data_IF_997017514330
#
_entry.id   IF_997017514330
#
_cell.length_a   1.000
_cell.length_b   1.000
_cell.length_c   1.000
_cell.angle_alpha   90.00
_cell.angle_beta   90.00
_cell.angle_gamma   90.00
#
_symmetry.space_group_name_H-M   'P 1'
#
loop_
_entity.id
_entity.type
_entity.pdbx_description
1 polymer ?
#
# COMPACT_ATOMS: atom_id res chain seq x y z
N UNK A 1 15.42 18.29 14.13
CA UNK A 1 14.42 17.68 13.72
C UNK A 1 13.25 18.24 13.84
N UNK A 2 13.00 18.57 12.42
CA UNK A 2 11.67 19.72 12.01
C UNK A 2 10.43 18.75 12.74
N UNK A 3 10.07 18.39 13.95
CA UNK A 3 8.80 17.76 14.03
C UNK A 3 7.14 17.53 13.52
N UNK A 4 7.15 19.02 13.15
CA UNK A 4 5.42 19.53 12.41
C UNK A 4 6.13 20.57 11.14
N UNK A 5 7.01 19.83 9.80
CA UNK A 5 6.84 20.28 8.70
C UNK A 5 6.13 19.82 7.98
N UNK A 6 4.93 19.65 7.94
CA UNK A 6 3.42 19.51 7.30
C UNK A 6 3.66 20.26 5.71
N UNK A 7 3.68 19.45 4.69
CA UNK A 7 3.94 20.04 3.21
C UNK A 7 2.71 20.73 2.91
N UNK A 8 2.67 21.85 2.59
CA UNK A 8 1.44 22.88 2.25
C UNK A 8 0.68 21.92 1.22
N UNK A 9 -0.13 21.86 0.54
CA UNK A 9 -1.30 21.36 -0.43
C UNK A 9 -0.67 21.93 -2.01
N UNK A 10 -0.54 23.02 -1.28
CA UNK A 10 -0.45 24.20 -2.68
C UNK A 10 1.22 23.84 -2.87
N UNK A 11 2.22 23.26 -1.75
CA UNK A 11 3.35 23.34 -2.82
C UNK A 11 3.77 21.85 -3.11
N UNK A 12 2.98 20.89 -2.97
CA UNK A 12 2.32 19.65 -3.68
C UNK A 12 2.21 19.38 -5.07
N UNK A 13 1.22 20.30 -5.26
CA UNK A 13 0.28 21.06 -6.71
C UNK A 13 1.66 21.42 -7.20
N UNK A 14 2.23 22.58 -6.72
CA UNK A 14 3.32 23.11 -7.60
C UNK A 14 4.80 22.45 -8.07
N UNK A 15 4.77 21.33 -7.13
CA UNK A 15 6.06 20.02 -7.55
C UNK A 15 5.50 19.55 -8.41
N UNK A 16 4.22 18.98 -8.57
CA UNK A 16 3.57 18.03 -9.61
C UNK A 16 3.86 18.50 -11.38
N UNK A 17 3.28 19.82 -11.08
CA UNK A 17 3.11 20.83 -12.28
C UNK A 17 4.24 21.23 -12.83
N UNK A 18 5.54 21.21 -12.32
CA UNK A 18 6.77 21.40 -12.92
C UNK A 18 7.24 20.76 -14.35
N UNK A 19 7.02 21.73 -15.32
CA UNK A 19 7.23 21.51 -16.87
C UNK A 19 8.81 20.77 -17.03
N UNK A 20 8.61 19.13 -16.19
CA UNK A 20 9.27 18.20 -16.85
C UNK A 20 9.45 16.91 -16.20
N UNK A 21 9.05 17.35 -14.93
CA UNK A 21 8.28 16.15 -14.11
C UNK A 21 7.03 15.60 -14.09
N UNK A 22 6.19 15.80 -14.97
CA UNK A 22 5.02 16.01 -14.75
C UNK A 22 4.65 14.22 -15.86
N UNK A 23 3.77 13.12 -14.54
CA UNK A 23 3.75 11.95 -15.17
C UNK A 23 2.58 12.13 -16.32
N UNK A 24 2.61 11.29 -17.32
CA UNK A 24 1.02 11.07 -18.13
C UNK A 24 0.49 10.23 -17.54
N UNK A 25 -0.72 10.68 -17.43
CA UNK A 25 -2.37 10.09 -16.63
C UNK A 25 -2.52 9.50 -17.97
N UNK A 26 -1.60 7.87 -17.77
CA UNK A 26 -2.26 6.90 -18.53
C UNK A 26 -3.04 5.58 -18.10
N UNK A 27 -2.59 5.40 -16.38
CA UNK A 27 -3.34 4.80 -16.12
C UNK A 27 -4.57 4.81 -15.49
N UNK A 28 -5.31 3.48 -16.40
CA UNK A 28 -7.07 3.86 -16.04
C UNK A 28 -7.05 2.88 -14.80
N UNK A 29 -8.29 2.37 -14.86
CA UNK A 29 -8.92 2.06 -13.00
C UNK A 29 -8.23 0.26 -13.42
N UNK A 30 -8.20 0.19 -14.09
CA UNK A 30 -7.84 -1.86 -14.08
C UNK A 30 -6.36 -1.80 -14.45
N UNK A 31 -5.41 -1.07 -14.61
CA UNK A 31 -3.98 -0.78 -14.31
C UNK A 31 -3.46 -0.44 -13.08
N UNK A 32 -4.75 0.47 -12.30
CA UNK A 32 -4.55 0.71 -10.86
C UNK A 32 -4.56 -0.61 -9.99
N UNK A 33 -5.88 -0.73 -10.23
CA UNK A 33 -6.55 -2.20 -9.68
C UNK A 33 -5.29 -3.42 -9.62
N UNK A 34 -4.74 -4.10 -10.73
CA UNK A 34 -3.88 -4.40 -10.95
C UNK A 34 -2.10 -3.92 -9.75
N UNK A 35 -1.82 -3.05 -9.62
CA UNK A 35 -0.97 -2.33 -9.85
C UNK A 35 -0.98 -2.83 -8.13
N UNK A 36 -2.49 -2.54 -6.90
CA UNK A 36 -2.51 -2.62 -5.81
C UNK A 36 -2.44 -4.34 -5.94
N UNK A 37 -2.80 -5.06 -6.69
CA UNK A 37 -2.79 -6.50 -6.48
C UNK A 37 -1.89 -7.22 -6.49
N UNK A 38 -0.79 -6.66 -7.58
CA UNK A 38 0.78 -7.14 -7.63
C UNK A 38 1.65 -6.82 -6.32
N UNK A 39 1.44 -5.64 -5.76
CA UNK A 39 2.15 -5.04 -4.41
C UNK A 39 1.83 -5.63 -3.56
N UNK A 40 0.71 -6.34 -3.28
CA UNK A 40 0.00 -6.97 -2.12
C UNK A 40 0.83 -8.05 -2.44
N UNK A 41 0.68 -8.89 -2.91
CA UNK A 41 1.07 -10.42 -3.53
C UNK A 41 2.56 -10.38 -3.07
N UNK A 42 3.38 -9.20 -4.04
CA UNK A 42 4.88 -9.50 -3.74
C UNK A 42 5.45 -10.25 -2.58
N UNK A 43 6.25 -9.49 -1.73
CA UNK A 43 7.27 -9.25 -0.94
C UNK A 43 6.51 -10.12 0.38
N UNK A 44 5.42 -9.55 0.73
CA UNK A 44 4.44 -9.81 1.39
C UNK A 44 3.90 -11.22 2.05
N UNK A 45 3.45 -11.38 0.92
CA UNK A 45 2.50 -12.75 1.26
C UNK A 45 3.35 -13.83 1.40
N UNK A 46 4.47 -13.90 0.56
CA UNK A 46 5.45 -15.66 0.62
C UNK A 46 6.56 -15.33 1.37
N UNK A 47 7.36 -13.92 2.04
CA UNK A 47 8.29 -14.31 2.84
C UNK A 47 7.29 -13.86 3.89
N UNK A 48 6.98 -12.67 4.25
CA UNK A 48 6.22 -12.78 5.44
C UNK A 48 5.12 -13.42 6.21
N UNK A 49 4.19 -13.73 5.31
CA UNK A 49 2.86 -14.84 5.17
C UNK A 49 3.26 -15.59 5.37
N UNK A 50 4.47 -17.30 5.08
CA UNK A 50 4.92 -17.90 4.76
C UNK A 50 5.67 -18.40 6.39
N UNK A 51 6.18 -17.09 6.53
CA UNK A 51 6.88 -16.85 8.07
C UNK A 51 6.19 -16.90 9.27
N UNK A 52 5.56 -16.56 9.12
CA UNK A 52 3.99 -16.35 10.17
C UNK A 52 3.44 -17.84 10.19
N UNK A 53 3.25 -18.37 9.14
CA UNK A 53 2.55 -19.83 9.20
C UNK A 53 3.56 -20.56 9.50
N UNK A 54 4.56 -19.95 9.12
CA UNK A 54 5.51 -21.86 10.41
C UNK A 54 6.33 -21.65 11.39
N UNK A 55 5.66 -20.29 12.08
CA UNK A 55 6.51 -19.90 13.45
C UNK A 55 5.41 -19.14 14.22
N UNK A 56 4.57 -19.05 13.94
CA UNK A 56 3.30 -18.12 14.73
C UNK A 56 1.85 -18.69 14.53
N UNK A 57 1.20 -19.09 13.76
CA UNK A 57 0.06 -19.58 13.37
C UNK A 57 -0.13 -20.91 13.28
N UNK A 58 0.55 -21.27 12.20
CA UNK A 58 0.57 -22.84 11.76
C UNK A 58 -0.70 -23.15 11.08
N UNK A 59 -1.90 -23.67 11.36
CA UNK A 59 -2.81 -24.35 10.53
C UNK A 59 -4.15 -22.92 11.02
N UNK A 60 -3.58 -22.46 11.91
CA UNK A 60 -4.97 -21.06 12.08
C UNK A 60 -4.39 -20.47 11.18
N UNK A 61 -3.37 -19.79 10.33
CA UNK A 61 -2.69 -18.65 9.69
C UNK A 61 -4.02 -18.13 8.86
N UNK A 62 -4.94 -18.69 8.60
CA UNK A 62 -6.03 -18.49 8.23
C UNK A 62 -6.72 -17.81 8.94
N UNK A 63 -7.39 -17.37 9.85
CA UNK A 63 -7.69 -16.92 11.23
C UNK A 63 -7.06 -16.09 11.23
N UNK A 64 -5.64 -15.58 11.54
CA UNK A 64 -5.04 -14.78 11.50
C UNK A 64 -5.02 -13.13 10.37
N UNK A 65 -4.94 -13.93 8.66
CA UNK A 65 -5.29 -13.39 7.72
C UNK A 65 -6.72 -12.81 7.39
N UNK A 66 -7.17 -13.18 7.72
CA UNK A 66 -8.84 -12.84 8.14
C UNK A 66 -9.14 -11.29 8.79
N UNK A 67 -8.71 -11.43 9.82
CA UNK A 67 -8.69 -10.09 10.83
C UNK A 67 -7.77 -9.42 10.20
N UNK A 68 -6.65 -9.47 9.43
CA UNK A 68 -5.75 -8.42 8.95
C UNK A 68 -6.28 -8.15 8.20
N UNK A 69 -7.22 -8.86 6.91
CA UNK A 69 -8.06 -8.06 6.09
C UNK A 69 -8.76 -7.40 6.28
N UNK A 70 -9.81 -7.52 7.73
CA UNK A 70 -10.40 -6.61 7.75
C UNK A 70 -9.85 -5.62 8.28
N UNK A 71 -9.08 -5.67 9.10
CA UNK A 71 -8.14 -4.45 9.42
C UNK A 71 -7.46 -2.88 8.45
N UNK A 72 -7.00 -4.01 7.20
CA UNK A 72 -6.03 -3.27 6.30
C UNK A 72 -7.56 -2.49 4.82
N UNK A 73 -8.52 -3.35 5.35
CA UNK A 73 -10.29 -3.03 4.69
C UNK A 73 -10.24 -1.53 5.61
N UNK A 74 -10.19 -1.19 6.68
CA UNK A 74 -10.47 -0.09 7.16
C UNK A 74 -9.51 1.18 7.11
N UNK A 75 -8.12 0.76 6.70
CA UNK A 75 -6.73 1.24 6.84
C UNK A 75 -6.77 2.36 5.07
N UNK A 76 -7.37 1.19 3.91
CA UNK A 76 -7.85 2.15 2.62
C UNK A 76 -8.78 2.91 3.03
N UNK A 77 -9.97 2.83 3.63
CA UNK A 77 -10.86 3.97 3.92
C UNK A 77 -10.85 5.05 4.72
N UNK A 78 -10.12 5.08 5.66
CA UNK A 78 -9.10 6.69 6.46
C UNK A 78 -8.11 7.27 5.14
#
# INVERSE_FOLDING_TARGET
MQIFRTKSVEQTLAETEEEGHSLKRNLGWWDLAVMGVAVAVGAGIFSVGAQAAAFHAGPAVIISFIIAGIVCGAAVMC
#
